data_IF_501384246599
#
_entry.id   IF_501384246599
#
_cell.length_a   1.000
_cell.length_b   1.000
_cell.length_c   1.000
_cell.angle_alpha   90.00
_cell.angle_beta   90.00
_cell.angle_gamma   90.00
#
_symmetry.space_group_name_H-M   'P 1'
#
loop_
_entity.id
_entity.type
_entity.pdbx_description
1 polymer ?
#
# COMPACT_ATOMS: atom_id res chain seq x y z
N UNK A 1 -56.82 -40.69 -36.16
CA UNK A 1 -57.93 -41.54 -35.55
C UNK A 1 -56.74 -41.73 -34.14
N UNK A 2 -57.47 -41.38 -33.06
CA UNK A 2 -58.12 -41.88 -32.13
C UNK A 2 -57.64 -43.07 -30.86
N UNK A 3 -57.63 -42.52 -29.71
CA UNK A 3 -57.40 -43.46 -28.68
C UNK A 3 -58.18 -44.69 -28.45
N UNK A 4 -58.02 -45.19 -27.65
CA UNK A 4 -58.69 -45.65 -25.96
C UNK A 4 -57.30 -46.36 -25.40
N UNK A 5 -57.16 -46.08 -24.03
CA UNK A 5 -57.64 -46.64 -22.98
C UNK A 5 -56.90 -47.92 -22.75
N UNK A 6 -56.92 -48.58 -21.23
CA UNK A 6 -56.82 -49.11 -20.17
C UNK A 6 -57.52 -50.54 -20.82
N UNK A 7 -56.22 -51.39 -19.53
CA UNK A 7 -56.93 -52.71 -19.45
C UNK A 7 -55.39 -53.97 -18.96
N UNK A 8 -55.13 -53.94 -17.92
CA UNK A 8 -54.98 -54.73 -16.67
C UNK A 8 -54.63 -56.26 -16.56
N UNK A 9 -53.78 -56.25 -15.88
CA UNK A 9 -53.60 -58.18 -14.89
C UNK A 9 -52.78 -58.64 -15.98
N UNK A 10 -51.45 -59.18 -15.69
CA UNK A 10 -51.01 -60.49 -15.50
C UNK A 10 -49.57 -60.60 -14.23
N UNK A 11 -50.11 -60.70 -12.92
CA UNK A 11 -48.93 -61.05 -12.02
C UNK A 11 -48.04 -62.20 -12.41
N UNK A 12 -47.11 -62.53 -12.75
CA UNK A 12 -45.97 -63.18 -12.77
C UNK A 12 -44.80 -62.69 -11.80
N UNK A 13 -44.92 -62.94 -10.33
CA UNK A 13 -43.62 -63.69 -9.42
C UNK A 13 -42.35 -63.75 -9.73
N UNK A 14 -41.36 -63.05 -10.16
CA UNK A 14 -40.07 -62.85 -10.47
C UNK A 14 -39.53 -62.59 -8.79
N UNK A 15 -39.60 -63.57 -8.08
CA UNK A 15 -39.36 -63.64 -6.57
C UNK A 15 -37.58 -63.27 -6.59
N UNK A 16 -37.22 -62.13 -6.88
CA UNK A 16 -36.05 -61.52 -6.61
C UNK A 16 -35.34 -62.13 -5.15
N UNK A 17 -34.80 -63.47 -4.94
CA UNK A 17 -34.17 -63.08 -3.49
C UNK A 17 -32.89 -62.70 -3.49
N UNK A 18 -33.10 -61.50 -3.88
CA UNK A 18 -31.88 -60.45 -2.62
C UNK A 18 -32.05 -60.12 -1.37
N UNK A 19 -33.03 -61.01 -0.79
CA UNK A 19 -33.49 -60.15 0.34
C UNK A 19 -32.31 -60.38 1.93
N UNK A 20 -31.20 -60.76 1.53
CA UNK A 20 -29.96 -60.93 2.60
C UNK A 20 -28.99 -60.40 2.44
N UNK A 21 -28.57 -59.23 1.55
CA UNK A 21 -27.36 -58.47 1.44
C UNK A 21 -27.98 -56.99 1.74
N UNK A 22 -28.11 -56.78 3.47
CA UNK A 22 -28.25 -55.83 3.85
C UNK A 22 -27.19 -55.54 4.16
N UNK A 23 -26.05 -54.71 3.29
CA UNK A 23 -24.90 -53.49 3.15
C UNK A 23 -25.59 -52.66 4.15
N UNK A 24 -24.50 -52.43 5.08
CA UNK A 24 -24.70 -51.40 6.31
C UNK A 24 -25.45 -50.33 5.72
N UNK A 25 -26.38 -50.15 6.18
CA UNK A 25 -27.06 -48.50 5.46
C UNK A 25 -26.26 -47.38 6.00
N UNK A 26 -25.60 -47.09 5.90
CA UNK A 26 -25.06 -45.95 6.39
C UNK A 26 -26.06 -44.63 6.60
N UNK A 27 -26.58 -45.01 7.77
CA UNK A 27 -27.33 -43.91 8.72
C UNK A 27 -26.50 -42.60 8.74
N UNK A 28 -26.53 -42.03 8.27
CA UNK A 28 -25.60 -40.36 8.42
C UNK A 28 -26.24 -40.28 9.34
N UNK A 29 -25.18 -40.67 10.21
CA UNK A 29 -24.96 -39.79 12.14
C UNK A 29 -25.63 -38.56 11.77
N UNK A 30 -26.69 -38.02 12.66
CA UNK A 30 -27.17 -36.74 12.69
C UNK A 30 -25.67 -36.03 12.83
N UNK A 31 -25.47 -35.09 12.14
CA UNK A 31 -24.30 -34.19 12.37
C UNK A 31 -24.34 -33.43 13.56
N UNK A 32 -23.42 -33.87 14.69
CA UNK A 32 -23.69 -32.91 16.09
C UNK A 32 -23.71 -31.55 15.96
N UNK A 33 -24.93 -31.12 16.49
CA UNK A 33 -25.00 -29.32 16.34
C UNK A 33 -23.30 -28.97 16.50
N UNK A 34 -23.04 -29.24 17.16
CA UNK A 34 -21.37 -29.12 17.12
C UNK A 34 -20.35 -28.72 16.32
N UNK A 35 -20.46 -29.81 15.62
CA UNK A 35 -20.37 -30.22 14.23
C UNK A 35 -20.52 -29.24 12.96
N UNK A 36 -21.98 -29.16 12.89
CA UNK A 36 -22.22 -28.49 12.06
C UNK A 36 -21.54 -26.41 12.50
N UNK A 37 -21.79 -26.58 13.97
CA UNK A 37 -21.42 -24.72 14.46
C UNK A 37 -19.71 -24.80 13.78
N UNK A 38 -18.80 -25.93 13.85
CA UNK A 38 -17.77 -25.96 13.24
C UNK A 38 -17.38 -25.74 12.24
N UNK A 39 -18.01 -26.06 11.43
CA UNK A 39 -17.89 -26.29 10.07
C UNK A 39 -18.29 -24.83 9.37
N UNK A 40 -19.84 -24.52 9.87
CA UNK A 40 -19.54 -23.04 10.06
C UNK A 40 -18.81 -21.45 10.04
N UNK A 41 -17.81 -22.07 11.39
CA UNK A 41 -16.93 -21.36 11.95
C UNK A 41 -15.37 -21.41 11.09
N UNK A 42 -15.07 -22.54 10.35
CA UNK A 42 -14.55 -22.62 9.41
C UNK A 42 -14.68 -22.06 8.15
N UNK A 43 -16.03 -22.18 7.72
CA UNK A 43 -15.97 -21.57 6.22
C UNK A 43 -16.13 -19.97 6.00
N UNK A 44 -17.01 -18.87 7.61
CA UNK A 44 -17.00 -17.90 7.69
C UNK A 44 -16.20 -17.42 8.33
N UNK A 45 -15.48 -17.61 9.81
CA UNK A 45 -14.97 -16.93 10.58
C UNK A 45 -13.42 -17.04 10.11
N UNK A 46 -12.63 -18.07 9.27
CA UNK A 46 -11.40 -17.65 8.89
C UNK A 46 -10.68 -16.68 8.62
N UNK A 47 -9.42 -16.32 8.82
CA UNK A 47 -9.18 -15.15 8.28
C UNK A 47 -8.34 -15.23 6.70
N UNK A 48 -8.20 -14.47 5.98
CA UNK A 48 -7.74 -15.27 4.80
C UNK A 48 -7.91 -15.48 3.32
N UNK A 49 -9.81 -15.81 4.10
CA UNK A 49 -10.47 -16.50 3.11
C UNK A 49 -11.63 -15.45 2.38
N UNK A 50 -11.42 -14.23 2.61
CA UNK A 50 -12.47 -13.05 2.19
C UNK A 50 -14.15 -13.67 2.39
N UNK A 51 -14.03 -14.19 3.46
CA UNK A 51 -15.13 -14.22 3.82
C UNK A 51 -15.67 -12.94 4.60
N UNK A 52 -17.32 -12.86 4.42
CA UNK A 52 -18.02 -11.61 4.93
C UNK A 52 -17.58 -11.56 6.29
N UNK A 53 -17.08 -12.17 7.01
CA UNK A 53 -16.52 -11.62 8.50
C UNK A 53 -15.77 -11.13 8.62
N UNK A 54 -14.54 -11.57 7.39
CA UNK A 54 -13.35 -10.53 7.06
C UNK A 54 -13.24 -9.64 6.93
N UNK A 55 -14.30 -8.97 5.58
CA UNK A 55 -14.58 -7.80 4.97
C UNK A 55 -15.19 -6.85 6.29
N UNK A 56 -15.80 -7.24 7.43
CA UNK A 56 -16.94 -6.81 8.35
C UNK A 56 -15.47 -6.22 9.42
N UNK A 57 -14.45 -7.17 9.80
CA UNK A 57 -13.13 -6.71 10.64
C UNK A 57 -12.50 -5.82 9.80
N UNK A 58 -12.18 -6.08 8.25
CA UNK A 58 -11.01 -5.03 7.71
C UNK A 58 -11.82 -3.88 7.75
N UNK A 59 -13.16 -3.37 7.44
CA UNK A 59 -14.11 -2.34 7.71
C UNK A 59 -13.99 -2.10 8.67
N UNK A 60 -14.07 -2.42 10.29
CA UNK A 60 -14.04 -2.43 11.92
C UNK A 60 -12.46 -1.87 11.92
N UNK A 61 -11.89 -2.31 11.28
CA UNK A 61 -9.92 -1.67 11.08
C UNK A 61 -9.81 -0.28 10.71
N UNK A 62 -10.05 -0.57 9.11
CA UNK A 62 -10.27 0.45 8.33
C UNK A 62 -11.06 1.54 9.35
N UNK A 63 -11.89 1.92 9.81
CA UNK A 63 -12.69 2.67 10.27
C UNK A 63 -12.20 2.88 11.42
N UNK A 64 -11.65 2.57 12.75
CA UNK A 64 -10.81 2.83 13.59
C UNK A 64 -9.61 3.09 13.24
N UNK A 65 -8.78 2.85 12.03
CA UNK A 65 -7.99 3.82 11.34
C UNK A 65 -8.21 5.29 11.08
N UNK A 66 -8.75 5.22 10.41
CA UNK A 66 -10.23 6.45 10.13
C UNK A 66 -10.33 7.31 11.65
N UNK A 67 -11.04 6.63 12.52
CA UNK A 67 -10.90 7.58 13.78
C UNK A 67 -9.89 8.28 14.77
N UNK A 68 -8.77 7.08 14.25
CA UNK A 68 -7.35 8.20 14.76
C UNK A 68 -6.53 8.80 14.01
N UNK A 69 -7.10 8.84 12.72
CA UNK A 69 -5.91 9.57 11.95
C UNK A 69 -6.63 10.74 11.27
N UNK A 70 -8.20 10.93 11.11
CA UNK A 70 -9.17 11.82 11.15
C UNK A 70 -8.97 12.38 12.47
N UNK A 71 -8.67 13.87 12.25
CA UNK A 71 -8.81 15.11 13.33
C UNK A 71 -10.66 15.05 13.26
N UNK A 72 -10.87 14.97 14.59
CA UNK A 72 -12.57 14.76 15.45
C UNK A 72 -12.56 16.20 16.02
N UNK A 73 -13.27 17.19 15.03
CA UNK A 73 -13.70 18.14 15.78
C UNK A 73 -13.48 18.85 17.46
N UNK A 74 -12.53 19.33 17.49
CA UNK A 74 -12.13 19.63 19.32
C UNK A 74 -10.73 19.32 19.52
N UNK A 75 -9.84 18.61 18.64
CA UNK A 75 -9.02 17.96 18.80
C UNK A 75 -7.39 19.63 18.65
N UNK A 76 -8.13 20.23 18.50
CA UNK A 76 -7.50 21.96 18.03
C UNK A 76 -8.20 22.62 18.60
N UNK A 77 -7.86 23.17 19.75
CA UNK A 77 -8.06 23.95 20.95
C UNK A 77 -7.35 25.23 20.18
N UNK A 78 -7.76 26.55 20.32
CA UNK A 78 -7.17 27.90 20.47
C UNK A 78 -6.82 28.52 21.75
N UNK A 79 -6.15 28.36 22.90
CA UNK A 79 -5.86 29.05 23.97
C UNK A 79 -5.56 30.05 23.87
N UNK A 80 -6.18 31.27 24.22
CA UNK A 80 -5.64 33.11 24.12
C UNK A 80 -4.82 33.45 23.07
N UNK A 81 -5.45 32.80 21.97
CA UNK A 81 -5.00 33.28 20.46
C UNK A 81 -3.59 33.14 19.94
N UNK A 82 -2.63 32.31 21.18
CA UNK A 82 -1.18 32.38 20.49
C UNK A 82 -0.75 31.07 21.13
N UNK A 83 -1.81 30.15 21.78
CA UNK A 83 -1.57 28.96 22.30
C UNK A 83 -1.92 27.90 21.71
N UNK A 84 -1.84 26.88 20.88
CA UNK A 84 -2.61 25.98 19.90
C UNK A 84 -2.31 24.79 20.97
N UNK A 85 -3.51 23.81 21.24
CA UNK A 85 -3.62 22.69 21.78
C UNK A 85 -4.20 21.39 20.78
N UNK A 86 -3.06 20.25 20.46
CA UNK A 86 -3.02 19.63 19.46
C UNK A 86 -2.95 18.00 20.43
N UNK A 87 -3.80 17.00 20.92
CA UNK A 87 -4.30 16.28 21.95
C UNK A 87 -3.52 16.52 23.28
N UNK A 88 -2.55 15.90 23.77
CA UNK A 88 -1.72 16.11 24.85
C UNK A 88 -0.76 17.03 24.25
N UNK A 89 -0.17 17.92 23.07
CA UNK A 89 0.63 18.62 23.18
C UNK A 89 0.50 19.97 22.97
N UNK A 90 1.22 21.27 23.74
CA UNK A 90 0.81 21.99 24.26
C UNK A 90 1.91 23.20 23.18
N UNK A 91 1.25 23.74 22.15
CA UNK A 91 2.87 24.90 21.96
C UNK A 91 2.41 26.24 21.61
N UNK A 92 2.94 27.22 21.96
CA UNK A 92 2.70 28.64 21.01
C UNK A 92 2.88 28.54 19.44
N UNK A 93 1.87 29.38 19.34
CA UNK A 93 2.42 29.66 17.73
C UNK A 93 3.93 29.91 16.99
N UNK A 94 4.59 30.75 18.24
CA UNK A 94 6.02 30.94 17.92
C UNK A 94 6.80 30.20 17.87
N UNK A 95 6.54 28.68 18.55
CA UNK A 95 6.84 27.71 18.81
C UNK A 95 6.76 27.00 17.53
N UNK A 96 5.40 27.01 17.31
CA UNK A 96 5.31 25.72 16.05
C UNK A 96 6.16 26.82 14.87
N UNK A 97 5.90 28.14 14.19
CA UNK A 97 6.62 29.15 13.49
C UNK A 97 7.71 28.20 13.58
N UNK A 98 8.36 28.46 14.47
CA UNK A 98 9.86 27.80 15.12
C UNK A 98 10.53 26.33 14.61
N UNK A 99 9.53 25.89 14.93
CA UNK A 99 9.77 24.51 14.45
C UNK A 99 9.25 24.05 12.74
N UNK A 100 8.14 24.70 12.41
CA UNK A 100 8.06 24.17 10.64
C UNK A 100 9.51 25.41 9.89
N UNK A 101 10.08 26.44 10.71
CA UNK A 101 11.34 27.18 10.01
C UNK A 101 12.56 26.00 10.28
N UNK A 102 12.58 25.98 11.46
CA UNK A 102 13.52 24.57 11.60
C UNK A 102 13.80 23.23 11.03
N UNK A 103 11.93 22.72 11.04
CA UNK A 103 12.20 21.85 9.94
C UNK A 103 12.67 22.02 8.19
N UNK A 104 12.17 22.94 7.85
CA UNK A 104 12.68 23.39 6.61
C UNK A 104 13.94 24.03 6.62
N UNK A 105 14.90 24.14 7.26
CA UNK A 105 16.12 24.95 7.46
C UNK A 105 16.72 23.79 7.44
N UNK A 106 16.48 22.31 8.65
CA UNK A 106 17.51 21.25 8.78
C UNK A 106 17.21 20.33 7.06
N UNK A 107 15.66 20.42 6.53
CA UNK A 107 14.99 19.57 5.45
C UNK A 107 16.22 20.04 4.39
N UNK A 108 16.30 21.36 4.02
CA UNK A 108 16.78 22.34 3.02
C UNK A 108 18.74 21.70 3.44
N UNK A 109 19.01 22.04 4.14
CA UNK A 109 20.40 21.72 4.73
C UNK A 109 21.06 20.34 4.38
N UNK A 110 19.72 19.38 4.78
CA UNK A 110 19.89 17.66 4.37
C UNK A 110 20.12 17.98 2.93
N UNK A 111 18.87 17.97 2.13
CA UNK A 111 19.21 18.36 0.82
C UNK A 111 20.01 19.10 0.02
N UNK A 112 20.55 19.84 0.71
CA UNK A 112 21.92 20.57 -0.15
C UNK A 112 23.11 19.86 0.16
N UNK A 113 23.75 19.44 1.60
CA UNK A 113 24.76 19.35 2.18
C UNK A 113 24.68 17.55 1.45
N UNK A 114 23.82 17.25 2.14
CA UNK A 114 23.84 15.06 1.93
C UNK A 114 23.37 14.85 0.80
N UNK A 115 22.57 15.42 -0.10
CA UNK A 115 21.97 15.07 -1.17
C UNK A 115 22.37 15.92 -2.66
N UNK A 116 22.60 16.85 -2.38
CA UNK A 116 23.68 17.86 -3.73
C UNK A 116 24.68 17.98 -3.45
N UNK A 117 25.39 17.71 -2.38
CA UNK A 117 26.55 17.74 -2.09
C UNK A 117 27.03 19.05 -2.76
N UNK A 118 26.67 20.01 -2.40
CA UNK A 118 26.16 21.55 -2.27
C UNK A 118 27.99 21.88 -1.48
N UNK A 119 28.69 22.34 -1.75
CA UNK A 119 29.72 22.90 -0.64
C UNK A 119 30.36 24.46 -1.16
N UNK A 120 30.65 25.17 -0.53
CA UNK A 120 31.09 26.76 -0.87
C UNK A 120 31.57 26.93 -2.34
N UNK A 121 32.64 25.99 -2.98
CA UNK A 121 33.34 25.69 -3.97
C UNK A 121 32.19 25.91 -4.88
N UNK A 122 31.47 24.36 -4.81
CA UNK A 122 30.49 24.48 -5.80
C UNK A 122 29.09 24.37 -5.17
N UNK A 123 28.04 25.66 -5.02
CA UNK A 123 27.37 25.43 -5.39
C UNK A 123 26.11 24.71 -5.73
N UNK A 124 24.76 24.90 -5.02
CA UNK A 124 23.24 24.10 -5.59
C UNK A 124 22.54 25.18 -6.73
N UNK A 125 22.86 24.95 -8.22
CA UNK A 125 22.30 25.50 -9.12
C UNK A 125 21.12 26.28 -8.57
N UNK A 126 20.68 27.40 -8.75
CA UNK A 126 19.18 27.94 -8.56
C UNK A 126 18.07 27.44 -9.84
N UNK A 127 17.26 26.88 -8.77
CA UNK A 127 16.23 25.96 -9.34
C UNK A 127 15.36 27.32 -10.36
N UNK A 128 14.78 27.95 -11.82
CA UNK A 128 13.96 28.82 -12.07
C UNK A 128 12.71 28.42 -11.89
N UNK A 129 11.95 28.21 -11.33
CA UNK A 129 10.98 27.97 -10.45
C UNK A 129 9.96 28.62 -11.47
N UNK A 130 10.05 29.82 -12.16
CA UNK A 130 8.93 30.55 -12.57
C UNK A 130 8.93 29.88 -14.27
N UNK A 131 10.22 29.77 -14.61
CA UNK A 131 10.32 29.63 -16.05
C UNK A 131 10.61 28.44 -16.21
N UNK A 132 10.71 27.54 -15.28
CA UNK A 132 10.05 25.94 -15.79
C UNK A 132 8.59 25.67 -16.26
N UNK A 133 8.39 25.11 -17.49
CA UNK A 133 7.57 24.80 -18.04
C UNK A 133 7.69 23.08 -18.23
N UNK A 134 6.31 22.68 -18.22
CA UNK A 134 6.48 21.29 -18.85
C UNK A 134 4.98 20.67 -19.45
N UNK A 135 5.23 20.15 -20.28
CA UNK A 135 4.79 20.02 -21.38
C UNK A 135 4.15 18.19 -21.32
N UNK A 136 2.42 18.65 -20.60
CA UNK A 136 2.05 17.39 -19.78
C UNK A 136 1.41 16.78 -21.24
N UNK A 137 1.13 16.76 -22.21
CA UNK A 137 1.18 15.73 -23.23
C UNK A 137 2.04 15.67 -23.98
N UNK A 138 3.29 15.39 -23.81
CA UNK A 138 4.47 14.45 -24.32
C UNK A 138 4.49 13.23 -23.39
N UNK A 139 4.24 12.44 -24.44
CA UNK A 139 4.16 10.69 -23.53
C UNK A 139 4.90 10.27 -24.31
N UNK A 140 6.30 10.67 -24.64
CA UNK A 140 7.23 9.88 -25.04
C UNK A 140 8.35 9.36 -23.85
N UNK A 141 8.52 8.27 -24.07
CA UNK A 141 9.61 7.36 -23.49
C UNK A 141 10.59 8.38 -22.73
N UNK A 142 11.13 8.95 -21.38
CA UNK A 142 12.30 9.22 -21.08
C UNK A 142 12.05 11.24 -21.53
N UNK A 143 11.27 11.78 -21.79
CA UNK A 143 10.22 12.97 -21.83
C UNK A 143 10.73 13.27 -20.68
N UNK A 144 11.00 14.67 -20.13
CA UNK A 144 10.76 14.93 -18.79
C UNK A 144 11.20 16.91 -18.71
N UNK A 145 10.86 17.54 -18.05
CA UNK A 145 10.94 19.40 -18.30
C UNK A 145 12.45 19.92 -18.85
N UNK A 146 12.95 19.11 -18.32
CA UNK A 146 14.56 19.41 -18.96
C UNK A 146 14.85 19.60 -20.68
N UNK A 147 14.05 19.09 -20.69
CA UNK A 147 14.42 18.61 -22.60
C UNK A 147 13.09 19.44 -23.01
N UNK A 148 12.28 20.38 -22.21
CA UNK A 148 11.66 21.41 -22.48
C UNK A 148 12.38 22.71 -23.24
N UNK A 149 12.21 22.54 -24.78
CA UNK A 149 13.01 24.31 -24.96
C UNK A 149 12.86 25.59 -24.14
N UNK A 150 11.66 25.60 -23.47
CA UNK A 150 11.80 26.84 -23.17
C UNK A 150 12.00 26.88 -21.41
N UNK A 151 12.28 25.94 -21.07
CA UNK A 151 12.79 25.56 -19.83
C UNK A 151 14.13 26.09 -20.06
N UNK A 152 14.90 27.05 -19.56
CA UNK A 152 16.32 27.59 -19.47
C UNK A 152 17.09 27.38 -18.29
N UNK A 153 17.54 26.32 -18.17
CA UNK A 153 18.65 25.66 -16.53
C UNK A 153 19.62 26.13 -16.24
N UNK A 154 20.40 27.12 -15.73
CA UNK A 154 21.64 27.34 -15.85
C UNK A 154 22.92 26.54 -15.67
N UNK A 155 22.66 24.82 -15.64
CA UNK A 155 23.47 24.00 -15.67
C UNK A 155 23.15 22.60 -16.87
N UNK A 156 23.86 22.32 -17.01
CA UNK A 156 23.14 21.10 -17.74
C UNK A 156 22.32 20.01 -16.44
N UNK A 157 21.06 20.08 -16.34
CA UNK A 157 20.15 19.02 -15.38
C UNK A 157 20.60 17.99 -15.24
N UNK A 158 20.66 17.36 -16.26
CA UNK A 158 20.85 15.37 -16.10
C UNK A 158 21.77 15.35 -16.07
N UNK A 159 23.18 15.87 -16.26
CA UNK A 159 24.60 15.53 -15.76
C UNK A 159 24.85 16.13 -14.68
N UNK A 160 24.68 17.28 -14.11
CA UNK A 160 25.22 17.74 -13.21
C UNK A 160 25.84 17.37 -11.80
N UNK A 161 24.17 16.60 -11.07
CA UNK A 161 24.46 15.66 -10.11
C UNK A 161 25.51 14.62 -10.38
N UNK A 162 25.78 13.76 -11.24
CA UNK A 162 26.75 12.75 -11.99
C UNK A 162 28.17 13.00 -12.02
N UNK A 163 28.31 13.83 -12.60
CA UNK A 163 29.72 14.79 -12.52
C UNK A 163 29.95 15.19 -11.53
N UNK A 164 29.44 15.55 -10.26
CA UNK A 164 29.75 16.29 -8.81
C UNK A 164 30.25 14.81 -8.53
N UNK A 165 29.55 13.91 -8.76
CA UNK A 165 29.19 12.62 -7.49
C UNK A 165 30.80 11.97 -8.01
N UNK A 166 31.20 11.86 -9.80
CA UNK A 166 32.11 11.42 -10.74
C UNK A 166 33.67 12.56 -9.80
N UNK A 167 33.54 13.55 -9.74
CA UNK A 167 35.06 14.51 -9.67
C UNK A 167 35.24 14.31 -8.37
N UNK A 168 34.02 14.24 -6.96
CA UNK A 168 34.64 13.90 -5.74
C UNK A 168 34.87 12.94 -5.47
N UNK A 169 36.75 12.20 -5.25
CA UNK A 169 36.83 10.86 -4.59
C UNK A 169 36.60 10.65 -3.41
N UNK A 170 36.11 11.14 -2.63
CA UNK A 170 35.63 11.01 -1.59
C UNK A 170 33.45 11.20 -1.38
N UNK A 171 33.11 11.25 -2.52
CA UNK A 171 31.67 10.97 -2.57
C UNK A 171 31.23 9.80 -3.69
N UNK A 172 32.51 9.45 -4.20
CA UNK A 172 32.96 8.10 -5.40
C UNK A 172 32.32 6.74 -4.62
N UNK A 173 33.65 7.06 -3.34
CA UNK A 173 34.15 5.61 -2.13
C UNK A 173 32.82 5.72 -1.35
N UNK A 174 31.30 6.39 -1.62
CA UNK A 174 29.82 6.26 -1.17
C UNK A 174 29.25 5.48 -1.69
N UNK A 175 29.24 5.60 -2.92
CA UNK A 175 28.27 5.35 -4.09
C UNK A 175 28.68 3.88 -4.39
N UNK A 176 30.24 4.03 -4.93
CA UNK A 176 31.01 3.00 -5.79
C UNK A 176 31.43 1.66 -4.74
N UNK A 177 30.94 0.71 -4.51
CA UNK A 177 31.23 -0.08 -3.65
C UNK A 177 32.54 -1.05 -4.22
N UNK A 178 33.62 -0.89 -4.05
CA UNK A 178 34.64 -1.79 -4.59
C UNK A 178 34.12 -2.72 -5.51
N UNK A 179 33.95 -3.28 -6.41
CA UNK A 179 33.37 -4.48 -7.42
C UNK A 179 34.76 -5.56 -7.19
N UNK A 180 36.04 -5.12 -6.51
CA UNK A 180 36.79 -6.21 -6.49
C UNK A 180 36.98 -6.80 -5.51
N UNK A 181 35.91 -6.83 -4.37
CA UNK A 181 35.76 -7.91 -2.67
C UNK A 181 34.55 -9.03 -2.86
N UNK A 182 34.02 -9.04 -4.29
CA UNK A 182 32.54 -10.09 -4.61
C UNK A 182 33.89 -11.50 -4.52
N UNK A 183 34.62 -11.49 -5.92
CA UNK A 183 35.39 -12.48 -6.75
C UNK A 183 36.65 -13.22 -5.92
N UNK A 184 36.67 -13.25 -3.78
CA UNK A 184 37.55 -14.06 -3.21
C UNK A 184 36.98 -14.61 -2.28
N UNK A 185 36.08 -15.68 -2.54
CA UNK A 185 35.52 -16.91 -1.63
C UNK A 185 34.70 -17.61 -2.36
N UNK A 186 35.37 -18.33 -3.25
CA UNK A 186 35.16 -19.75 -3.57
C UNK A 186 36.11 -20.59 -2.97
#
# INVERSE_FOLDING_TARGET
>A
MSGPEEDSGDETDDLDDSAYESGPSQRRRPKGYLQLVQKMMERFMVRGSHSPMQWMLDLRTYGLKIHYNTITRGHVEWTNGDELLYKELHFSMAQFRGMVHGLASESRRLLTEELMFGSKAAPVPAVPWESIRDNPTDERPGWNFLKDHRTSMPVDGERWLFERVGESASIRSRFMTDSATINRST
#
